data_IF_990924091827
#
_entry.id   IF_990924091827
#
_cell.length_a   1.000
_cell.length_b   1.000
_cell.length_c   1.000
_cell.angle_alpha   90.00
_cell.angle_beta   90.00
_cell.angle_gamma   90.00
#
_symmetry.space_group_name_H-M   'P 1'
#
loop_
_entity.id
_entity.type
_entity.pdbx_description
1 polymer ?
#
# COMPACT_ATOMS: atom_id res chain seq x y z
N UNK A 1 16.14 -31.29 -7.00
CA UNK A 1 15.30 -29.90 -6.86
C UNK A 1 13.98 -29.98 -6.33
N UNK A 2 12.86 -30.91 -6.80
CA UNK A 2 11.72 -31.46 -6.29
C UNK A 2 11.74 -30.88 -4.35
N UNK A 3 12.04 -31.00 -3.84
CA UNK A 3 12.63 -31.15 -2.35
C UNK A 3 12.49 -29.70 -1.71
N UNK A 4 13.44 -29.15 -2.46
CA UNK A 4 13.92 -27.95 -1.96
C UNK A 4 12.32 -26.52 -1.97
N UNK A 5 11.76 -27.18 -2.99
CA UNK A 5 10.84 -25.76 -3.10
C UNK A 5 9.95 -25.51 -2.28
N UNK A 6 9.33 -26.79 -1.43
CA UNK A 6 8.62 -26.60 -0.26
C UNK A 6 9.14 -25.85 1.06
N UNK A 7 10.19 -26.10 1.03
CA UNK A 7 11.44 -25.33 2.14
C UNK A 7 11.27 -24.12 1.74
N UNK A 8 11.57 -23.69 0.76
CA UNK A 8 11.77 -22.31 0.64
C UNK A 8 10.90 -21.62 0.79
N UNK A 9 9.47 -21.85 0.18
CA UNK A 9 8.37 -21.29 0.27
C UNK A 9 7.57 -21.19 1.24
N UNK A 10 7.59 -22.15 2.43
CA UNK A 10 7.83 -22.00 4.15
C UNK A 10 8.78 -21.03 4.74
N UNK A 11 9.94 -21.11 4.38
CA UNK A 11 10.41 -20.16 4.75
C UNK A 11 10.31 -18.44 4.19
N UNK A 12 10.51 -18.38 2.80
CA UNK A 12 9.52 -16.81 2.36
C UNK A 12 7.87 -16.64 2.99
N UNK A 13 7.21 -17.76 3.49
CA UNK A 13 6.02 -17.36 3.92
C UNK A 13 6.39 -16.74 5.61
N UNK A 14 7.37 -17.55 6.30
CA UNK A 14 7.84 -17.01 7.60
C UNK A 14 8.70 -15.50 7.45
N UNK A 15 9.00 -15.23 6.44
CA UNK A 15 9.87 -14.23 6.44
C UNK A 15 9.21 -12.91 5.91
N UNK A 16 7.66 -12.97 4.56
CA UNK A 16 6.92 -12.48 4.72
C UNK A 16 5.80 -12.30 5.71
N UNK A 17 5.77 -13.22 6.78
CA UNK A 17 4.70 -12.75 7.74
C UNK A 17 5.51 -12.15 9.10
N UNK A 18 6.52 -12.42 9.14
CA UNK A 18 7.50 -11.98 10.19
C UNK A 18 7.81 -10.27 9.35
N UNK A 19 8.04 -10.05 8.14
CA UNK A 19 7.55 -8.68 7.74
C UNK A 19 6.68 -7.73 7.76
N UNK A 20 5.67 -8.62 7.80
CA UNK A 20 3.97 -8.04 7.93
C UNK A 20 3.92 -7.64 9.49
N UNK A 21 4.06 -8.46 10.27
CA UNK A 21 4.18 -8.14 12.18
C UNK A 21 5.42 -7.51 12.53
N UNK A 22 6.63 -6.73 11.87
CA UNK A 22 7.24 -6.19 11.89
C UNK A 22 7.08 -4.72 12.16
N UNK A 23 6.36 -4.73 10.45
CA UNK A 23 5.52 -3.41 10.21
C UNK A 23 4.71 -3.10 10.64
N UNK A 24 3.74 -3.89 11.09
CA UNK A 24 1.96 -3.61 11.80
C UNK A 24 2.52 -3.22 13.24
N UNK A 25 3.38 -3.71 14.08
CA UNK A 25 3.93 -3.77 15.14
C UNK A 25 4.64 -2.52 15.32
N UNK A 26 5.32 -1.91 14.38
CA UNK A 26 5.83 -0.90 14.54
C UNK A 26 5.03 0.23 13.86
N UNK A 27 4.49 0.26 13.30
CA UNK A 27 3.85 1.36 12.20
C UNK A 27 2.37 1.28 13.17
N UNK A 28 1.43 0.49 13.07
CA UNK A 28 0.52 0.27 13.58
C UNK A 28 0.18 0.54 15.38
N UNK A 29 1.27 -0.11 15.93
CA UNK A 29 0.93 -0.07 17.58
C UNK A 29 1.66 1.48 18.02
N UNK A 30 2.66 2.27 17.58
CA UNK A 30 2.22 3.33 18.33
C UNK A 30 1.53 4.55 17.62
N UNK A 31 1.14 4.17 16.42
CA UNK A 31 0.06 4.99 15.99
C UNK A 31 -1.33 4.75 16.27
N UNK A 32 -1.82 3.89 16.85
CA UNK A 32 -2.58 3.23 17.80
C UNK A 32 -3.04 3.43 19.21
N UNK A 33 -1.57 3.64 19.63
CA UNK A 33 -1.25 3.36 21.24
C UNK A 33 -1.18 5.42 21.06
N UNK A 34 -0.50 6.37 20.29
CA UNK A 34 -1.10 7.48 20.22
C UNK A 34 -2.04 8.11 19.79
N UNK A 35 -3.41 6.89 19.77
CA UNK A 35 -4.69 7.41 19.42
C UNK A 35 -5.86 7.82 20.88
N UNK A 36 -5.10 7.42 21.71
CA UNK A 36 -5.60 7.90 23.35
C UNK A 36 -5.08 9.21 23.50
N UNK A 37 -4.56 10.10 22.90
CA UNK A 37 -4.46 11.46 23.16
C UNK A 37 -5.10 12.55 22.34
N UNK A 38 -5.12 11.80 20.95
CA UNK A 38 -5.57 12.98 20.23
C UNK A 38 -6.85 12.39 19.13
N UNK A 39 -7.82 13.04 19.31
CA UNK A 39 -8.89 13.05 19.05
C UNK A 39 -8.91 14.13 17.70
N UNK A 40 -8.12 14.88 17.39
CA UNK A 40 -7.50 16.21 16.59
C UNK A 40 -7.76 15.67 14.92
N UNK A 41 -7.26 14.13 14.95
CA UNK A 41 -7.02 14.02 13.30
C UNK A 41 -7.64 12.72 13.24
N UNK A 42 -8.96 12.11 13.91
CA UNK A 42 -9.22 11.04 13.92
C UNK A 42 -10.01 10.76 12.58
N UNK A 43 -10.76 11.34 11.76
CA UNK A 43 -11.04 11.06 10.43
C UNK A 43 -9.61 10.49 9.65
N UNK A 44 -8.44 11.24 9.74
CA UNK A 44 -7.57 10.75 8.87
C UNK A 44 -6.64 9.75 9.64
N UNK A 45 -6.26 9.78 10.70
CA UNK A 45 -5.76 8.41 11.06
C UNK A 45 -6.62 7.34 11.16
N UNK A 46 -7.93 7.09 10.96
CA UNK A 46 -8.92 6.65 10.28
C UNK A 46 -8.47 6.03 8.96
N UNK A 47 -8.30 6.65 8.16
CA UNK A 47 -8.14 6.64 6.55
C UNK A 47 -6.89 6.03 6.82
N UNK A 48 -5.88 6.27 7.35
CA UNK A 48 -4.28 5.68 7.53
C UNK A 48 -4.66 4.18 7.63
N UNK A 49 -5.22 4.05 8.93
CA UNK A 49 -5.51 2.62 9.70
C UNK A 49 -6.21 1.90 8.58
N UNK A 50 -7.29 2.22 7.75
CA UNK A 50 -8.03 1.34 6.33
C UNK A 50 -7.38 1.30 5.40
N UNK A 51 -6.64 2.44 5.10
CA UNK A 51 -5.45 1.85 4.21
C UNK A 51 -4.63 0.99 3.80
N UNK A 52 -4.17 0.99 5.61
CA UNK A 52 -3.04 0.19 6.12
C UNK A 52 -3.82 -1.24 6.09
N UNK A 53 -5.05 -1.32 6.77
CA UNK A 53 -5.23 -2.74 7.09
C UNK A 53 -5.99 -3.58 5.34
N UNK A 54 -6.28 -2.79 4.95
CA UNK A 54 -6.62 -3.00 3.41
C UNK A 54 -5.46 -3.66 2.46
N UNK A 55 -4.32 -2.80 2.96
CA UNK A 55 -3.13 -3.16 2.28
C UNK A 55 -2.34 -4.54 3.12
N UNK A 56 -2.43 -4.81 4.19
CA UNK A 56 -2.22 -6.10 4.86
C UNK A 56 -3.13 -7.06 4.18
N UNK A 57 -4.33 -7.00 4.47
CA UNK A 57 -5.43 -7.88 3.64
C UNK A 57 -5.67 -8.57 2.19
N UNK A 58 -5.29 -7.28 1.45
CA UNK A 58 -5.04 -7.38 0.19
C UNK A 58 -3.23 -8.87 0.14
N UNK A 59 -2.36 -7.86 0.97
CA UNK A 59 -0.84 -8.91 0.64
C UNK A 59 -1.41 -10.49 1.49
N UNK A 60 -2.07 -10.46 2.52
CA UNK A 60 -2.31 -11.73 3.00
C UNK A 60 -3.04 -13.12 1.84
N UNK A 61 -3.72 -12.14 1.38
CA UNK A 61 -5.21 -12.36 0.42
C UNK A 61 -4.27 -13.23 -0.74
N UNK A 62 -3.23 -12.55 -1.30
CA UNK A 62 -2.32 -12.88 -2.11
C UNK A 62 -0.96 -13.77 -1.89
N UNK A 63 -0.72 -13.63 -0.60
CA UNK A 63 -0.41 -14.98 -0.07
C UNK A 63 -0.77 -16.41 -0.25
N UNK A 64 -2.01 -16.78 0.30
CA UNK A 64 -2.77 -17.65 0.26
C UNK A 64 -3.22 -18.33 -0.93
N UNK A 65 -3.55 -17.16 -2.09
CA UNK A 65 -3.87 -16.98 -3.68
C UNK A 65 -2.02 -18.05 -4.27
N UNK A 66 -1.23 -17.86 -3.37
CA UNK A 66 0.32 -18.15 -3.46
C UNK A 66 0.17 -19.99 -3.26
N UNK A 67 -0.34 -19.95 -2.30
CA UNK A 67 0.10 -21.12 -1.40
C UNK A 67 -0.79 -22.19 -1.72
N UNK A 68 -2.08 -22.11 -2.38
CA UNK A 68 -2.86 -22.42 -2.67
C UNK A 68 -2.63 -23.11 -4.57
N UNK A 69 -1.71 -21.68 -5.49
CA UNK A 69 -1.30 -21.76 -6.72
C UNK A 69 -0.21 -23.34 -6.42
N UNK A 70 1.01 -23.11 -5.45
CA UNK A 70 1.70 -24.36 -5.64
C UNK A 70 1.10 -25.80 -5.10
N UNK A 71 0.03 -25.51 -4.10
CA UNK A 71 -0.44 -27.33 -3.76
C UNK A 71 -1.28 -27.26 -5.36
N UNK A 72 -2.02 -26.14 -5.86
CA UNK A 72 -2.92 -26.97 -7.36
C UNK A 72 -1.65 -27.35 -8.35
N UNK A 73 -0.44 -27.05 -7.99
CA UNK A 73 0.60 -27.39 -9.15
C UNK A 73 0.93 -29.19 -8.60
N UNK A 74 0.98 -29.42 -7.80
CA UNK A 74 1.36 -30.79 -7.09
C UNK A 74 -0.20 -31.90 -7.53
N UNK A 75 -1.23 -30.58 -7.95
CA UNK A 75 -2.35 -31.79 -7.72
C UNK A 75 -2.78 -32.17 -9.65
N UNK A 76 -3.09 -31.14 -10.11
CA UNK A 76 -3.54 -30.74 -11.47
C UNK A 76 -2.65 -29.92 -12.38
N UNK A 77 -2.44 -29.91 -13.36
CA UNK A 77 -1.36 -28.90 -14.01
C UNK A 77 -1.98 -28.51 -15.15
N UNK A 78 -3.58 -28.53 -15.45
CA UNK A 78 -4.37 -28.16 -16.45
C UNK A 78 -5.11 -26.61 -15.43
N UNK A 79 -5.07 -27.25 -14.55
CA UNK A 79 -6.03 -25.69 -13.77
C UNK A 79 -5.38 -24.27 -13.63
N UNK A 80 -4.13 -24.28 -13.35
CA UNK A 80 -3.07 -23.05 -13.33
C UNK A 80 -3.37 -22.07 -14.56
N UNK A 81 -3.66 -23.02 -15.74
CA UNK A 81 -3.83 -21.85 -16.79
C UNK A 81 -5.25 -21.34 -16.98
N UNK A 82 -6.22 -22.37 -16.22
CA UNK A 82 -7.69 -21.66 -16.86
C UNK A 82 -7.73 -20.65 -15.59
N UNK A 83 -7.55 -20.83 -14.32
CA UNK A 83 -8.40 -20.28 -12.85
C UNK A 83 -7.39 -19.52 -12.54
N UNK A 84 -5.85 -19.55 -12.30
CA UNK A 84 -5.23 -18.79 -11.92
C UNK A 84 -4.42 -18.18 -12.39
N UNK A 85 -4.47 -17.86 -13.78
CA UNK A 85 -3.42 -16.72 -14.60
C UNK A 85 -4.56 -15.54 -14.15
N UNK A 86 -5.87 -15.54 -15.02
CA UNK A 86 -7.06 -14.87 -15.10
C UNK A 86 -7.27 -14.38 -14.00
N UNK A 87 -6.94 -15.32 -12.36
CA UNK A 87 -7.35 -14.70 -11.09
C UNK A 87 -6.44 -13.70 -10.86
N UNK A 88 -4.53 -13.46 -11.04
CA UNK A 88 -4.02 -13.14 -11.13
C UNK A 88 -3.47 -11.77 -11.72
N UNK A 89 -4.24 -11.84 -12.69
CA UNK A 89 -4.35 -10.26 -13.42
C UNK A 89 -5.37 -9.86 -13.19
N UNK A 90 -6.80 -10.00 -12.50
CA UNK A 90 -7.69 -9.86 -12.16
C UNK A 90 -7.07 -8.84 -10.54
N UNK A 91 -6.37 -10.20 -10.22
CA UNK A 91 -5.86 -9.05 -8.82
C UNK A 91 -5.24 -8.12 -8.95
N UNK A 92 -4.02 -8.25 -9.43
CA UNK A 92 -3.09 -7.31 -10.38
C UNK A 92 -3.91 -5.53 -10.70
N UNK A 93 -5.07 -6.17 -11.14
CA UNK A 93 -5.88 -5.61 -12.19
C UNK A 93 -6.57 -4.27 -11.34
N UNK A 94 -7.57 -5.33 -9.64
CA UNK A 94 -7.83 -4.33 -9.10
C UNK A 94 -7.05 -3.79 -7.89
N UNK A 95 -6.08 -4.27 -7.74
CA UNK A 95 -4.60 -3.94 -6.73
C UNK A 95 -4.49 -2.92 -7.49
N UNK A 96 -3.93 -2.44 -8.57
CA UNK A 96 -3.80 -1.11 -9.35
C UNK A 96 -4.96 0.01 -9.51
N UNK A 97 -6.25 -0.43 -9.33
CA UNK A 97 -7.25 0.23 -9.70
C UNK A 97 -7.52 1.01 -8.06
N UNK A 98 -7.45 -0.22 -7.01
CA UNK A 98 -7.80 0.60 -5.44
C UNK A 98 -6.81 1.42 -5.29
N UNK A 99 -5.34 1.15 -5.13
CA UNK A 99 -4.35 1.49 -4.63
C UNK A 99 -3.72 2.63 -5.62
N UNK A 100 -3.56 2.58 -6.32
CA UNK A 100 -2.71 3.74 -7.47
C UNK A 100 -3.86 4.68 -7.63
N UNK A 101 -4.88 4.47 -8.24
CA UNK A 101 -5.90 5.58 -8.58
C UNK A 101 -6.59 5.67 -7.56
N UNK A 102 -7.26 4.85 -6.47
CA UNK A 102 -7.88 5.82 -5.81
C UNK A 102 -7.61 6.19 -4.11
N UNK A 103 -6.30 5.26 -4.18
CA UNK A 103 -5.75 5.59 -2.53
C UNK A 103 -4.61 6.70 -2.57
N UNK A 104 -4.21 6.75 -3.81
CA UNK A 104 -3.11 8.18 -3.78
C UNK A 104 -4.06 9.86 -4.02
N UNK A 105 -5.41 9.35 -4.19
CA UNK A 105 -5.96 10.69 -4.52
C UNK A 105 -6.34 11.05 -3.54
N UNK A 106 -7.13 10.19 -2.50
CA UNK A 106 -7.54 9.99 -1.37
C UNK A 106 -6.59 10.47 -0.63
N UNK A 107 -5.34 10.10 -0.50
CA UNK A 107 -4.53 10.85 0.55
C UNK A 107 -4.03 11.89 0.09
N UNK A 108 -5.07 12.77 -0.11
CA UNK A 108 -4.64 14.45 -0.69
C UNK A 108 -4.73 15.46 0.17
N UNK A 109 -3.47 16.81 0.34
CA UNK A 109 -3.36 17.25 1.42
C UNK A 109 -4.46 18.26 2.13
N UNK A 110 -5.34 18.03 0.62
CA UNK A 110 -6.70 19.35 0.67
C UNK A 110 -7.48 18.79 1.97
N UNK A 111 -7.83 17.38 2.44
CA UNK A 111 -8.50 17.32 3.60
C UNK A 111 -8.07 17.91 4.60
N UNK A 112 -6.62 17.58 5.07
CA UNK A 112 -5.48 18.03 5.77
C UNK A 112 -5.71 19.45 5.97
N UNK A 113 -5.56 20.38 5.51
CA UNK A 113 -5.65 21.42 5.09
C UNK A 113 -7.14 22.32 5.40
N UNK A 114 -7.79 21.56 3.88
CA UNK A 114 -9.06 22.13 4.85
C UNK A 114 -9.98 21.88 6.38
N UNK A 115 -9.48 20.67 7.04
CA UNK A 115 -9.69 20.70 8.34
C UNK A 115 -9.20 22.01 9.19
N UNK A 116 -7.59 22.21 8.88
CA UNK A 116 -7.24 23.32 9.86
C UNK A 116 -7.48 24.69 9.29
N UNK A 117 -8.07 24.95 8.59
CA UNK A 117 -8.86 26.00 7.54
C UNK A 117 -10.17 26.46 8.52
N UNK A 118 -10.99 25.50 8.32
CA UNK A 118 -12.18 25.33 9.38
C UNK A 118 -12.10 25.92 10.26
N UNK A 119 -11.14 24.98 11.19
CA UNK A 119 -11.03 25.21 12.23
C UNK A 119 -10.29 27.08 12.72
N UNK A 120 -9.54 27.13 11.74
CA UNK A 120 -9.03 28.46 11.79
C UNK A 120 -10.02 29.36 11.74
N UNK A 121 -11.08 29.31 10.64
CA UNK A 121 -12.04 30.36 11.00
C UNK A 121 -13.05 30.28 12.29
N UNK A 122 -13.30 29.34 12.44
CA UNK A 122 -14.11 28.55 13.43
C UNK A 122 -13.43 29.82 14.56
N UNK A 123 -12.26 29.50 14.82
CA UNK A 123 -11.60 30.24 15.66
C UNK A 123 -11.32 31.93 16.06
N UNK A 124 -11.33 32.33 14.53
CA UNK A 124 -11.29 33.89 13.84
C UNK A 124 -13.10 34.25 14.31
N UNK A 125 -14.14 33.83 13.66
CA UNK A 125 -15.14 34.50 13.81
C UNK A 125 -16.10 34.29 15.08
N UNK A 126 -15.75 33.06 15.58
CA UNK A 126 -16.79 32.26 16.48
C UNK A 126 -15.73 32.37 18.17
N UNK A 127 -14.50 32.72 18.50
CA UNK A 127 -13.64 32.52 19.22
C UNK A 127 -13.47 31.57 19.56
N UNK A 128 -13.64 30.20 19.23
CA UNK A 128 -13.10 28.55 19.60
C UNK A 128 -12.08 28.32 19.89
N UNK A 129 -11.86 27.74 20.98
CA UNK A 129 -10.69 27.44 21.60
C UNK A 129 -9.90 26.03 21.24
N UNK A 130 -10.65 25.61 20.53
CA UNK A 130 -10.01 24.23 20.05
C UNK A 130 -8.97 24.04 18.75
N UNK A 131 -8.72 25.66 18.43
CA UNK A 131 -7.90 25.84 17.17
C UNK A 131 -6.25 25.81 18.49
N UNK A 132 -6.59 26.80 19.74
CA UNK A 132 -5.38 26.70 20.59
C UNK A 132 -4.86 25.48 20.95
N UNK A 133 -5.73 24.48 21.23
CA UNK A 133 -5.27 23.04 21.58
C UNK A 133 -4.47 22.71 20.36
N UNK A 134 -5.07 22.52 19.25
CA UNK A 134 -4.65 21.96 17.83
C UNK A 134 -2.70 22.38 17.89
N UNK A 135 -2.89 23.70 17.77
CA UNK A 135 -1.31 24.23 18.20
C UNK A 135 -0.88 24.50 19.07
N UNK A 136 -0.84 23.85 20.44
CA UNK A 136 -0.24 23.53 21.59
C UNK A 136 0.43 21.85 21.16
N UNK A 137 -0.66 21.25 20.81
CA UNK A 137 -0.26 19.67 20.55
C UNK A 137 0.44 19.28 19.31
N UNK A 138 0.50 20.54 18.15
CA UNK A 138 1.31 20.21 16.77
C UNK A 138 2.83 21.32 17.49
N UNK A 139 2.57 21.88 18.47
CA UNK A 139 3.69 22.94 18.35
C UNK A 139 3.81 23.61 17.53
N UNK A 140 3.21 24.27 16.90
CA UNK A 140 2.94 25.17 15.88
C UNK A 140 2.28 26.40 16.09
N UNK A 141 2.11 27.28 15.18
CA UNK A 141 1.69 28.32 15.10
C UNK A 141 0.94 29.15 13.55
N UNK A 142 -0.59 29.68 14.05
CA UNK A 142 -1.13 30.06 13.17
C UNK A 142 -1.24 28.84 11.65
N UNK A 143 -1.50 28.90 10.23
CA UNK A 143 -2.17 28.26 9.19
C UNK A 143 -0.35 28.23 8.91
N UNK A 144 -0.26 29.11 8.19
CA UNK A 144 1.17 28.76 7.47
C UNK A 144 2.31 29.64 8.57
N UNK A 145 2.15 29.64 9.35
CA UNK A 145 3.01 30.64 10.55
C UNK A 145 2.34 31.41 11.58
N UNK A 146 3.05 32.09 12.42
CA UNK A 146 2.84 33.17 12.96
C UNK A 146 2.00 34.66 12.62
N UNK A 147 2.74 34.66 10.90
CA UNK A 147 2.00 36.01 10.37
C UNK A 147 0.18 35.89 9.93
N UNK A 148 0.02 34.67 9.96
CA UNK A 148 -1.36 34.05 10.09
C UNK A 148 -2.17 35.03 11.07
N UNK A 149 -2.11 35.15 12.33
CA UNK A 149 -2.60 36.30 13.02
C UNK A 149 -3.00 37.55 12.33
N UNK A 150 -1.77 38.11 12.21
CA UNK A 150 -1.78 39.13 11.57
C UNK A 150 -2.57 39.74 10.21
N UNK A 151 -2.52 38.65 9.79
CA UNK A 151 -3.67 38.67 7.99
C UNK A 151 -4.74 39.24 8.64
N UNK A 152 -5.67 38.73 10.02
CA UNK A 152 -6.81 38.78 10.12
C UNK A 152 -6.51 39.72 11.57
N UNK A 153 -5.80 40.48 11.45
CA UNK A 153 -5.49 41.87 12.83
C UNK A 153 -5.80 40.94 14.11
N UNK A 154 -5.03 39.80 14.42
CA UNK A 154 -5.53 39.35 15.79
C UNK A 154 -3.77 39.05 16.27
N UNK A 155 -3.75 39.14 17.56
CA UNK A 155 -2.68 39.47 18.35
C UNK A 155 -2.11 37.95 18.25
N UNK A 156 -0.96 37.06 18.00
CA UNK A 156 -0.56 36.31 17.90
C UNK A 156 -0.65 35.24 19.35
N UNK A 157 -1.13 34.09 19.81
CA UNK A 157 -1.75 33.55 20.93
C UNK A 157 -0.42 32.99 21.06
N UNK A 158 -0.63 33.36 23.19
CA UNK A 158 0.21 32.83 23.93
C UNK A 158 1.11 31.65 23.53
N UNK A 159 0.08 31.08 23.24
CA UNK A 159 0.91 29.21 22.93
C UNK A 159 1.69 29.12 21.65
N UNK A 160 1.86 30.10 20.99
CA UNK A 160 2.84 29.91 20.16
C UNK A 160 4.42 30.53 20.45
N UNK A 161 4.31 30.91 21.69
CA UNK A 161 5.72 31.36 21.96
C UNK A 161 6.02 29.87 22.74
N UNK A 162 7.70 29.69 22.76
CA UNK A 162 8.14 28.76 23.20
C UNK A 162 8.50 29.12 24.80
N UNK A 163 8.64 30.17 25.24
CA UNK A 163 8.67 30.61 27.03
C UNK A 163 7.75 31.56 26.88
N UNK A 164 6.26 31.54 28.24
CA UNK A 164 5.50 32.42 28.75
C UNK A 164 6.11 33.95 28.21
N UNK A 165 6.99 34.18 28.30
CA UNK A 165 7.98 35.71 28.10
C UNK A 165 7.84 36.14 26.80
N UNK A 166 6.40 37.36 26.79
CA UNK A 166 6.15 38.27 25.43
C UNK A 166 7.05 38.62 24.69
N UNK A 167 8.57 37.83 24.47
CA UNK A 167 9.34 38.21 24.15
C UNK A 167 10.30 37.42 23.52
N UNK A 168 9.93 35.43 23.29
CA UNK A 168 11.00 34.79 23.05
C UNK A 168 10.91 34.97 21.25
N UNK A 169 11.21 34.71 20.64
CA UNK A 169 12.04 34.21 19.45
C UNK A 169 10.63 33.17 18.86
N UNK A 170 10.03 33.86 17.41
CA UNK A 170 8.86 33.64 16.76
C UNK A 170 8.80 32.78 16.19
N UNK A 171 9.75 31.55 15.80
CA UNK A 171 10.61 30.94 14.63
C UNK A 171 9.60 29.87 15.00
N UNK A 172 7.72 29.51 15.09
CA UNK A 172 7.37 28.85 14.61
C UNK A 172 6.73 27.97 13.81
N UNK A 173 6.86 27.18 13.05
CA UNK A 173 6.69 26.72 11.97
C UNK A 173 4.84 26.36 11.77
N UNK A 174 5.02 26.61 10.59
CA UNK A 174 3.01 26.73 10.31
C UNK A 174 2.45 25.38 10.46
N UNK A 175 1.27 25.47 11.34
CA UNK A 175 0.43 24.35 11.68
C UNK A 175 0.24 23.42 10.22
N UNK A 176 -0.08 24.07 9.21
CA UNK A 176 -0.27 23.47 7.50
C UNK A 176 1.69 22.73 7.30
N UNK A 177 2.54 23.33 7.55
CA UNK A 177 3.74 22.45 7.19
C UNK A 177 3.82 21.11 8.06
N UNK A 178 3.79 21.65 9.17
CA UNK A 178 3.69 20.62 10.23
C UNK A 178 2.81 19.42 9.83
N UNK A 179 1.63 19.26 9.92
CA UNK A 179 0.95 18.61 9.32
C UNK A 179 0.81 18.03 8.16
N UNK A 180 1.99 18.64 7.26
CA UNK A 180 2.31 18.12 5.67
C UNK A 180 3.23 17.12 6.31
N UNK A 181 4.56 17.24 6.73
CA UNK A 181 5.25 16.88 7.15
C UNK A 181 4.99 15.31 7.51
N UNK A 182 4.49 14.97 8.62
CA UNK A 182 3.84 14.09 9.09
C UNK A 182 2.74 13.28 8.27
N UNK A 183 2.19 14.26 6.93
CA UNK A 183 1.62 12.92 5.97
C UNK A 183 2.22 12.68 5.07
N UNK A 184 3.08 13.44 4.72
CA UNK A 184 3.58 12.38 3.43
C UNK A 184 4.87 11.78 4.08
N UNK A 185 5.16 11.58 5.15
CA UNK A 185 6.06 10.51 5.64
C UNK A 185 5.48 9.39 5.45
N UNK A 186 4.30 9.11 5.91
CA UNK A 186 3.07 8.42 6.12
C UNK A 186 2.54 8.08 4.56
N UNK A 187 1.82 9.34 3.44
CA UNK A 187 1.79 8.58 2.32
C UNK A 187 2.68 8.00 1.48
N UNK A 188 4.31 8.77 1.74
CA UNK A 188 5.57 7.89 1.02
C UNK A 188 5.55 6.31 1.78
N UNK A 189 5.05 6.19 2.53
CA UNK A 189 5.38 4.88 3.24
C UNK A 189 4.29 3.96 2.65
N UNK A 190 2.88 4.55 2.35
CA UNK A 190 1.71 3.58 1.60
C UNK A 190 1.93 3.69 -0.04
N UNK A 191 2.61 4.47 -0.52
CA UNK A 191 2.31 4.26 -1.81
C UNK A 191 4.08 3.43 -2.10
N UNK A 192 4.93 3.59 -1.57
CA UNK A 192 6.17 2.36 -1.27
C UNK A 192 5.53 0.92 -1.37
N UNK A 193 4.68 0.74 0.00
CA UNK A 193 4.18 -0.37 -0.20
C UNK A 193 3.18 -1.08 -0.84
N UNK A 194 2.29 0.31 -2.01
CA UNK A 194 1.65 -0.64 -3.11
C UNK A 194 2.52 -0.53 -4.19
N UNK A 195 3.71 0.36 -4.05
CA UNK A 195 4.59 -0.40 -5.00
C UNK A 195 5.42 -1.65 -4.87
N UNK A 196 5.18 -1.81 -3.86
CA UNK A 196 6.10 -3.36 -3.39
C UNK A 196 5.66 -4.24 -3.75
N UNK A 197 3.98 -3.93 -3.32
CA UNK A 197 2.97 -4.99 -3.59
C UNK A 197 2.76 -5.33 -5.29
N UNK A 198 2.80 -4.38 -6.14
CA UNK A 198 2.46 -4.68 -7.48
C UNK A 198 3.76 -5.10 -8.39
N UNK A 199 5.42 -5.23 -7.71
CA UNK A 199 6.36 -5.32 -7.93
C UNK A 199 6.00 -7.10 -7.62
N UNK A 200 5.87 -7.36 -6.57
CA UNK A 200 5.57 -8.85 -5.80
C UNK A 200 4.77 -9.74 -7.14
N UNK A 201 3.35 -8.95 -7.32
CA UNK A 201 2.49 -9.51 -8.31
C UNK A 201 3.14 -9.69 -9.59
N UNK A 202 3.64 -8.62 -10.04
CA UNK A 202 4.68 -8.88 -11.38
C UNK A 202 5.45 -9.87 -11.83
N UNK A 203 5.90 -9.80 -10.86
CA UNK A 203 7.65 -11.30 -10.56
C UNK A 203 6.71 -12.32 -10.46
N UNK A 204 5.80 -12.58 -9.88
CA UNK A 204 4.89 -13.89 -9.95
C UNK A 204 4.26 -14.48 -11.21
N UNK A 205 3.55 -13.38 -11.57
CA UNK A 205 3.03 -13.20 -12.93
C UNK A 205 4.31 -13.68 -14.25
N UNK A 206 5.21 -13.13 -13.62
CA UNK A 206 6.85 -13.22 -14.88
C UNK A 206 6.99 -14.84 -14.85
N UNK A 207 6.90 -15.07 -13.58
CA UNK A 207 7.64 -16.64 -13.25
C UNK A 207 6.27 -18.03 -13.99
N UNK A 208 5.34 -17.42 -13.61
CA UNK A 208 4.04 -18.45 -14.15
C UNK A 208 4.27 -17.69 -15.26
N UNK A 209 4.27 -17.14 -16.17
CA UNK A 209 3.93 -16.93 -17.62
C UNK A 209 5.16 -17.58 -18.40
N UNK A 210 6.61 -17.42 -17.76
CA UNK A 210 7.69 -18.17 -18.13
C UNK A 210 7.56 -20.00 -18.03
N UNK A 211 7.14 -20.42 -16.90
CA UNK A 211 7.08 -21.30 -16.80
C UNK A 211 6.12 -22.49 -17.92
N UNK A 212 4.84 -21.18 -18.10
CA UNK A 212 3.63 -22.12 -19.27
C UNK A 212 4.02 -21.48 -20.52
N UNK A 213 5.19 -21.07 -20.83
CA UNK A 213 5.63 -20.81 -22.31
C UNK A 213 6.62 -22.14 -22.29
N UNK A 214 7.58 -22.68 -21.25
CA UNK A 214 8.29 -23.58 -21.56
C UNK A 214 7.81 -24.80 -21.49
N UNK A 215 6.43 -25.06 -21.02
CA UNK A 215 5.71 -26.24 -20.91
C UNK A 215 4.60 -26.21 -22.57
N UNK A 216 4.34 -24.99 -22.99
CA UNK A 216 3.67 -25.04 -24.40
C UNK A 216 4.78 -25.25 -25.30
N UNK A 217 5.19 -24.77 -25.12
CA UNK A 217 7.13 -25.04 -26.07
C UNK A 217 7.45 -26.71 -26.48
N UNK A 218 7.00 -27.32 -25.08
CA UNK A 218 7.37 -28.82 -24.93
C UNK A 218 6.11 -29.18 -25.56
N UNK A 219 4.82 -29.31 -24.70
CA UNK A 219 3.45 -29.78 -25.85
C UNK A 219 3.49 -29.63 -26.86
N UNK A 220 3.76 -28.45 -27.56
CA UNK A 220 4.22 -28.07 -29.29
C UNK A 220 5.20 -29.12 -29.76
N UNK A 221 6.31 -29.39 -29.40
CA UNK A 221 7.08 -30.21 -30.06
C UNK A 221 6.79 -31.59 -29.82
N UNK A 222 5.97 -32.10 -28.70
CA UNK A 222 5.50 -33.18 -28.86
C UNK A 222 4.45 -33.57 -29.99
N UNK A 223 3.73 -32.80 -30.10
CA UNK A 223 2.63 -33.02 -30.88
C UNK A 223 3.16 -32.65 -32.47
N UNK A 224 4.25 -31.89 -32.62
CA UNK A 224 4.96 -32.01 -34.40
C UNK A 224 5.11 -33.30 -34.18
N UNK A 225 6.37 -34.02 -33.41
CA UNK A 225 7.06 -35.43 -33.37
C UNK A 225 6.17 -36.01 -33.15
N UNK A 226 4.82 -36.22 -32.83
CA UNK A 226 3.21 -37.33 -32.89
C UNK A 226 3.00 -37.20 -34.52
N UNK A 227 3.13 -35.64 -34.89
CA UNK A 227 2.49 -35.64 -36.42
C UNK A 227 3.57 -36.21 -37.52
N UNK A 228 4.66 -36.14 -37.14
CA UNK A 228 6.07 -36.78 -38.15
C UNK A 228 5.79 -37.90 -38.28
N UNK A 229 5.54 -38.51 -36.50
CA UNK A 229 5.65 -39.51 -36.99
C UNK A 229 4.80 -40.82 -37.38
N UNK A 230 3.22 -40.02 -37.29
CA UNK A 230 2.08 -40.87 -37.66
C UNK A 230 1.85 -40.82 -39.40
N UNK A 231 2.89 -39.27 -39.90
CA UNK A 231 2.55 -39.29 -41.41
C UNK A 231 3.73 -40.56 -42.15
N UNK A 232 4.62 -40.80 -41.15
CA UNK A 232 5.68 -41.70 -42.03
C UNK A 232 5.55 -42.62 -41.63
N UNK A 233 4.11 -43.26 -41.01
CA UNK A 233 3.76 -44.76 -40.71
C UNK A 233 2.96 -44.90 -42.11
N UNK A 234 2.09 -43.93 -42.18
CA UNK A 234 1.23 -43.85 -43.37
C UNK A 234 1.84 -43.86 -44.72
N UNK A 235 2.90 -43.38 -44.78
CA UNK A 235 3.88 -43.54 -46.19
C UNK A 235 3.99 -44.50 -46.25
N UNK A 236 4.71 -45.46 -45.33
CA UNK A 236 5.46 -46.61 -45.09
C UNK A 236 4.38 -47.77 -45.50
N UNK A 237 2.73 -47.51 -45.12
CA UNK A 237 1.66 -48.50 -45.24
C UNK A 237 1.37 -48.11 -46.81
N UNK A 238 1.48 -47.40 -47.70
CA UNK A 238 1.61 -47.30 -49.05
C UNK A 238 2.71 -47.83 -49.98
N UNK A 239 3.54 -47.67 -49.21
CA UNK A 239 4.75 -48.34 -50.61
C UNK A 239 4.84 -49.37 -49.88
N UNK A 240 4.07 -50.24 -49.63
CA UNK A 240 4.12 -52.05 -49.65
C UNK A 240 2.83 -52.74 -50.56
N UNK A 241 2.19 -51.85 -50.75
CA UNK A 241 1.19 -52.47 -51.74
C UNK A 241 1.46 -52.16 -52.81
#
# INVERSE_FOLDING_TARGET
MHEMLPKIVKFSLIMVFAMIIVITMRITLPTILSLKEHLYFRSMKVIVIKVYISLTAAILLEMLVIYLSISLIYLTSEWIIAVYIPLLVYSSYRTFKTFVCRLAYRISDKEAKQFLTDHWHNFVEHGNEFWIEIQRKLKCCGLDGPRTYLDYLRRVHKSCYDNQTEEGELIKIGCNDVVYDQFQAVRLLAIALCWFVLLVQFIMLAIYSIFLLKKSRKLRFLRTRKRKSRNNFILRSFNRN
#
